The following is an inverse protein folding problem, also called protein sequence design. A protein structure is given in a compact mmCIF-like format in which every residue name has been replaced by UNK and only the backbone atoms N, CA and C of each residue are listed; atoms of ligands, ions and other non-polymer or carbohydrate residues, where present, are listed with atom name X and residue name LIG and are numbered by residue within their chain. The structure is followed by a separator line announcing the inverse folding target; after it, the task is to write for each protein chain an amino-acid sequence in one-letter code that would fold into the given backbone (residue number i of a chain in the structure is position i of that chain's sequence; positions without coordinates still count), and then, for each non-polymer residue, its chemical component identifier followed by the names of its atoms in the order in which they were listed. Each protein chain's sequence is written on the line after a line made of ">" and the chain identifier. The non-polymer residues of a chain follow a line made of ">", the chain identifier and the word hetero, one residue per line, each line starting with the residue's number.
data_IF_377184652305
#
_entry.id   IF_377184652305
#
_cell.length_a   1.000
_cell.length_b   1.000
_cell.length_c   1.000
_cell.angle_alpha   90.00
_cell.angle_beta   90.00
_cell.angle_gamma   90.00
#
_symmetry.space_group_name_H-M   'P 1'
#
loop_
_entity.id
_entity.type
_entity.pdbx_description
1 polymer ?
#
# COMPACT_ATOMS: atom_id res chain seq x y z
N UNK A 1 2.40 30.66 -20.53
CA UNK A 1 2.91 29.73 -20.98
C UNK A 1 3.86 29.20 -20.01
N UNK A 2 4.58 29.71 -19.00
CA UNK A 2 5.25 29.20 -18.07
C UNK A 2 4.47 28.09 -17.04
N UNK A 3 3.58 28.06 -17.20
CA UNK A 3 2.72 27.13 -16.23
C UNK A 3 2.64 25.74 -17.33
N UNK A 4 2.27 25.74 -18.20
CA UNK A 4 2.64 24.84 -19.27
C UNK A 4 4.01 24.04 -19.33
N UNK A 5 4.88 24.37 -18.94
CA UNK A 5 6.33 23.90 -19.49
C UNK A 5 6.29 22.86 -17.98
N UNK A 6 6.07 23.71 -16.95
CA UNK A 6 6.03 23.60 -15.20
C UNK A 6 5.39 22.04 -15.43
N UNK A 7 3.52 22.04 -15.41
CA UNK A 7 3.24 21.21 -15.70
C UNK A 7 3.63 20.26 -16.22
N UNK A 8 4.32 19.89 -17.88
CA UNK A 8 5.31 19.29 -18.55
C UNK A 8 6.24 18.67 -18.00
N UNK A 9 7.42 19.41 -17.80
CA UNK A 9 8.46 19.13 -16.92
C UNK A 9 8.29 18.65 -15.61
N UNK A 10 7.23 19.06 -14.53
CA UNK A 10 6.68 17.82 -13.62
C UNK A 10 6.46 16.41 -13.90
N UNK A 11 5.30 16.69 -14.50
CA UNK A 11 4.96 15.47 -15.63
C UNK A 11 6.15 14.23 -15.76
N UNK A 12 6.93 14.46 -16.60
CA UNK A 12 8.37 13.67 -16.79
C UNK A 12 8.92 13.98 -16.05
N UNK A 13 9.28 14.47 -14.95
CA UNK A 13 10.11 14.19 -13.60
C UNK A 13 9.43 12.65 -12.83
N UNK A 14 7.95 13.32 -12.79
CA UNK A 14 7.66 11.95 -11.97
C UNK A 14 7.35 10.85 -12.63
N UNK A 15 7.16 10.65 -13.93
CA UNK A 15 7.01 9.33 -14.79
C UNK A 15 8.23 8.87 -14.60
N UNK A 16 9.54 9.33 -14.64
CA UNK A 16 10.78 8.94 -15.08
C UNK A 16 10.58 8.04 -12.93
N UNK A 17 10.56 9.24 -11.96
CA UNK A 17 11.02 8.97 -10.79
C UNK A 17 10.08 7.42 -10.30
N UNK A 18 9.07 7.38 -10.72
CA UNK A 18 8.16 6.51 -10.85
C UNK A 18 8.50 5.20 -11.43
N UNK A 19 9.12 5.03 -12.82
CA UNK A 19 9.12 4.18 -13.21
C UNK A 19 10.67 3.55 -12.52
N UNK A 20 11.74 4.36 -12.21
CA UNK A 20 13.32 4.20 -10.83
C UNK A 20 12.49 3.17 -9.94
N UNK A 21 11.39 3.85 -9.21
CA UNK A 21 10.44 2.66 -8.26
C UNK A 21 9.32 1.73 -7.87
N UNK A 22 9.60 1.59 -9.81
CA UNK A 22 9.83 0.26 -10.04
C UNK A 22 8.06 -0.30 -10.41
N UNK A 23 7.01 -1.49 -10.68
CA UNK A 23 6.22 -2.07 -10.91
C UNK A 23 5.59 -2.50 -9.81
N UNK A 24 4.60 -1.90 -8.97
CA UNK A 24 4.12 -1.56 -8.16
C UNK A 24 2.66 -1.97 -8.33
N UNK A 25 1.42 -2.83 -8.66
CA UNK A 25 0.02 -2.44 -8.87
C UNK A 25 -0.54 -1.33 -7.94
N UNK A 26 -1.38 -0.78 -8.12
CA UNK A 26 -2.41 -0.47 -7.18
C UNK A 26 -2.99 -0.95 -6.36
N UNK A 27 -3.72 -2.03 -6.72
CA UNK A 27 -4.00 -3.40 -5.67
C UNK A 27 -2.89 -3.67 -4.47
N UNK A 28 -2.19 -3.59 -4.33
CA UNK A 28 -0.41 -3.95 -4.01
C UNK A 28 0.02 -2.71 -2.97
N UNK A 29 -0.68 -1.71 -3.26
CA UNK A 29 0.17 -0.48 -2.24
C UNK A 29 -0.45 -0.70 -0.70
N UNK A 30 0.73 -0.45 0.23
CA UNK A 30 0.90 -0.70 1.24
C UNK A 30 -0.29 0.67 1.87
N UNK A 31 -0.75 0.98 3.29
CA UNK A 31 -0.59 2.01 3.70
C UNK A 31 0.06 3.38 3.97
N UNK A 32 1.25 3.07 4.04
CA UNK A 32 2.50 3.94 3.63
C UNK A 32 2.44 3.86 2.35
N UNK A 33 2.60 3.43 1.06
CA UNK A 33 2.61 3.88 0.02
C UNK A 33 1.29 4.67 -0.56
N UNK A 34 0.13 4.87 0.38
CA UNK A 34 -0.93 5.66 0.08
C UNK A 34 -0.57 6.99 0.97
N UNK A 35 0.38 6.68 2.22
CA UNK A 35 0.57 8.12 2.39
C UNK A 35 1.80 9.24 1.43
N UNK A 36 2.65 8.27 1.20
CA UNK A 36 3.42 8.55 0.25
C UNK A 36 3.00 9.49 -1.37
N UNK A 37 1.81 8.29 -1.63
CA UNK A 37 1.29 9.23 -2.61
C UNK A 37 0.64 10.45 -2.74
N UNK A 38 0.35 10.85 -1.59
CA UNK A 38 -0.54 11.93 -0.72
C UNK A 38 0.35 13.41 -0.71
N UNK A 39 1.45 12.47 0.13
CA UNK A 39 2.69 13.67 0.18
C UNK A 39 3.18 14.21 -1.19
N UNK A 40 3.07 13.43 -2.22
CA UNK A 40 3.89 13.47 -3.59
C UNK A 40 2.73 14.68 -4.18
N UNK A 41 1.58 13.80 -4.28
CA UNK A 41 0.42 14.98 -5.16
C UNK A 41 0.51 16.42 -4.62
N UNK A 42 0.62 16.18 -2.64
CA UNK A 42 0.40 18.01 -2.54
C UNK A 42 1.73 18.51 -2.94
N UNK A 43 3.23 18.11 -2.74
CA UNK A 43 4.15 18.68 -3.60
C UNK A 43 4.12 19.29 -4.67
N UNK A 44 3.48 18.05 -5.62
CA UNK A 44 2.66 18.68 -6.77
C UNK A 44 2.31 20.27 -6.89
N UNK A 45 1.63 19.46 -6.38
CA UNK A 45 0.28 20.82 -6.19
C UNK A 45 1.05 21.89 -6.23
N UNK A 46 1.81 22.52 -4.80
CA UNK A 46 2.41 23.55 -5.15
C UNK A 46 3.83 23.94 -5.57
N UNK A 47 4.29 22.55 -6.69
CA UNK A 47 5.50 23.41 -7.50
C UNK A 47 4.37 23.90 -9.09
N UNK A 48 3.21 23.34 -9.06
CA UNK A 48 2.33 23.57 -10.17
C UNK A 48 2.00 25.53 -9.88
N UNK A 49 1.33 25.71 -9.07
CA UNK A 49 1.01 26.70 -8.51
C UNK A 49 1.92 27.66 -7.62
N UNK A 50 2.90 27.50 -7.32
CA UNK A 50 3.55 28.28 -6.48
C UNK A 50 5.19 28.86 -7.63
N UNK A 51 5.76 30.08 -6.81
CA UNK A 51 6.59 31.03 -7.63
C UNK A 51 7.62 29.98 -7.56
N UNK A 52 9.01 30.40 -8.52
CA UNK A 52 9.78 29.38 -9.20
C UNK A 52 10.87 28.95 -7.87
N UNK A 53 10.96 29.43 -6.77
CA UNK A 53 11.20 28.73 -5.79
C UNK A 53 10.56 26.75 -5.39
N UNK A 54 9.24 27.04 -6.21
CA UNK A 54 8.56 25.67 -5.49
C UNK A 54 8.98 24.97 -6.38
N UNK A 55 8.78 25.22 -7.85
CA UNK A 55 9.25 23.86 -8.17
C UNK A 55 10.48 23.06 -8.07
N UNK A 56 11.43 23.48 -7.42
CA UNK A 56 13.16 23.52 -7.21
C UNK A 56 12.70 22.49 -6.30
N UNK A 57 12.00 23.13 -5.01
CA UNK A 57 11.82 22.69 -3.87
C UNK A 57 11.37 21.07 -4.11
N UNK A 58 10.13 21.41 -4.55
CA UNK A 58 9.06 20.53 -4.73
C UNK A 58 9.38 18.83 -5.63
N UNK A 59 10.01 19.47 -6.50
CA UNK A 59 11.52 18.05 -7.14
C UNK A 59 12.56 17.73 -6.39
N UNK A 60 13.25 18.00 -5.48
CA UNK A 60 13.87 17.68 -4.05
C UNK A 60 13.34 17.22 -2.76
N UNK A 61 12.01 17.53 -2.72
CA UNK A 61 11.43 16.64 -2.12
C UNK A 61 10.56 15.50 -2.57
N UNK A 62 10.17 15.67 -4.03
CA UNK A 62 9.51 14.38 -4.04
C UNK A 62 10.88 13.05 -4.47
N UNK A 63 11.93 13.91 -5.22
CA UNK A 63 13.39 13.01 -5.44
C UNK A 63 13.77 12.21 -4.02
N UNK A 64 14.04 13.19 -2.91
CA UNK A 64 13.88 12.50 -1.62
C UNK A 64 13.21 11.18 -1.00
N UNK A 65 12.09 11.89 -1.01
CA UNK A 65 10.94 10.68 -0.58
C UNK A 65 11.21 9.56 -1.42
N UNK A 66 11.27 9.87 -3.09
CA UNK A 66 11.18 8.33 -3.46
C UNK A 66 12.57 7.33 -3.21
N UNK A 67 13.53 8.67 -2.93
CA UNK A 67 15.09 7.60 -2.40
C UNK A 67 14.65 7.23 -1.09
N UNK A 68 14.11 7.59 -0.18
CA UNK A 68 13.59 6.91 0.89
C UNK A 68 12.87 5.63 0.55
N UNK A 69 12.09 6.13 -0.41
CA UNK A 69 11.08 4.62 -0.35
C UNK A 69 11.87 3.41 -0.71
N UNK A 70 12.28 3.45 -1.36
CA UNK A 70 13.29 2.66 -2.63
C UNK A 70 13.85 2.25 -1.51
N UNK A 71 14.75 3.11 -0.78
CA UNK A 71 16.26 2.32 0.24
C UNK A 71 15.45 1.55 1.63
N UNK A 72 13.93 1.93 1.93
CA UNK A 72 13.30 1.26 2.71
C UNK A 72 12.92 -0.06 2.34
N UNK A 73 12.08 -0.07 1.09
CA UNK A 73 12.24 -1.40 0.41
C UNK A 73 13.20 -2.64 -0.04
N UNK A 74 14.95 -1.67 -0.23
CA UNK A 74 15.55 -2.67 -0.31
C UNK A 74 16.04 -3.02 0.97
N UNK A 75 15.98 -2.52 1.62
CA UNK A 75 16.37 -2.23 3.55
C UNK A 75 15.13 -3.56 4.37
N UNK A 76 13.96 -3.70 3.42
CA UNK A 76 12.74 -4.38 3.93
C UNK A 76 12.91 -6.20 3.47
N UNK A 77 13.69 -6.04 2.09
CA UNK A 77 14.03 -7.52 1.85
C UNK A 77 15.50 -7.78 2.55
N UNK A 78 16.33 -6.95 3.30
CA UNK A 78 17.47 -7.77 4.32
C UNK A 78 16.97 -7.80 5.94
N UNK A 79 15.67 -7.39 5.78
CA UNK A 79 15.30 -7.15 7.68
C UNK A 79 13.64 -7.26 7.60
N UNK A 80 12.96 -8.79 8.17
CA UNK A 80 12.31 -9.39 8.11
C UNK A 80 11.61 -8.31 9.12
N UNK A 81 11.94 -8.26 10.31
CA UNK A 81 11.59 -6.43 11.21
C UNK A 81 11.51 -5.90 11.03
N UNK A 82 12.09 -5.12 10.06
CA UNK A 82 11.80 -3.83 9.40
C UNK A 82 10.17 -4.10 8.37
N UNK A 83 10.24 -5.46 7.66
CA UNK A 83 9.16 -5.43 6.82
C UNK A 83 7.59 -5.25 7.97
N UNK A 84 7.90 -6.56 9.10
CA UNK A 84 7.10 -6.37 9.71
C UNK A 84 6.29 -5.17 10.97
N UNK A 85 7.55 -4.28 10.47
CA UNK A 85 6.81 -2.57 11.28
C UNK A 85 6.45 -1.82 10.61
N UNK A 86 6.65 -1.87 9.07
CA UNK A 86 6.22 -1.10 8.62
C UNK A 86 5.23 -1.39 7.02
N UNK A 87 5.38 -2.90 6.87
CA UNK A 87 3.85 -3.29 6.07
C UNK A 87 3.24 -4.08 6.82
N UNK A 88 3.23 -4.46 8.29
CA UNK A 88 2.71 -5.80 8.72
C UNK A 88 3.09 -7.09 8.50
N UNK A 89 2.59 -8.15 8.70
CA UNK A 89 2.37 -9.45 8.48
C UNK A 89 1.49 -9.82 8.12
N UNK A 90 1.06 -11.21 7.21
CA UNK A 90 0.07 -11.87 6.32
C UNK A 90 -0.07 -12.18 7.85
N UNK A 91 -1.81 -12.76 8.76
CA UNK A 91 -2.11 -13.03 9.83
C UNK A 91 -2.84 -14.12 9.64
N UNK A 92 -2.71 -15.44 9.77
CA UNK A 92 -4.13 -16.29 9.28
C UNK A 92 -5.01 -16.07 10.56
N UNK A 93 -6.34 -15.93 10.15
CA UNK A 93 -7.47 -15.59 10.96
C UNK A 93 -8.21 -16.57 11.13
N UNK A 94 -8.28 -17.32 10.02
CA UNK A 94 -9.14 -18.44 9.71
C UNK A 94 -8.68 -19.88 9.09
N UNK A 95 -9.03 -20.92 9.93
CA UNK A 95 -7.91 -22.27 9.94
C UNK A 95 -8.98 -23.59 10.08
N UNK A 96 -9.44 -24.27 8.89
CA UNK A 96 -10.15 -24.90 8.62
C UNK A 96 -11.58 -25.21 9.18
N UNK A 97 -12.19 -24.02 8.99
CA UNK A 97 -13.53 -23.54 9.57
C UNK A 97 -13.37 -22.95 10.88
N UNK A 98 -12.31 -22.88 11.50
CA UNK A 98 -12.31 -21.92 12.87
C UNK A 98 -11.47 -21.01 12.55
N UNK A 99 -12.42 -19.91 13.44
CA UNK A 99 -11.83 -18.81 13.77
C UNK A 99 -10.53 -18.41 15.00
N UNK A 100 -9.56 -17.87 14.49
CA UNK A 100 -8.77 -17.68 15.13
C UNK A 100 -8.54 -16.38 16.50
N UNK A 101 -10.00 -16.10 17.12
CA UNK A 101 -9.79 -14.98 18.01
C UNK A 101 -8.92 -14.40 18.43
N UNK A 102 -7.74 -14.94 18.68
CA UNK A 102 -6.64 -14.33 19.10
C UNK A 102 -5.87 -13.82 18.55
N UNK A 103 -5.81 -13.47 16.97
CA UNK A 103 -5.36 -13.33 15.69
C UNK A 103 -5.95 -12.23 15.30
N UNK A 104 -7.72 -12.92 15.14
CA UNK A 104 -8.49 -11.75 15.24
C UNK A 104 -8.11 -10.34 15.75
N UNK A 105 -8.33 -10.17 16.91
CA UNK A 105 -8.11 -9.78 17.91
C UNK A 105 -7.34 -8.49 18.12
N UNK A 106 -6.11 -9.35 17.53
CA UNK A 106 -4.67 -8.28 16.72
C UNK A 106 -4.72 -7.68 15.86
N UNK A 107 -5.39 -7.89 14.83
CA UNK A 107 -5.77 -7.50 13.49
C UNK A 107 -6.81 -6.68 13.64
N UNK A 108 -7.38 -6.37 15.10
CA UNK A 108 -8.55 -5.89 15.08
C UNK A 108 -10.05 -5.96 14.10
N UNK A 109 -10.17 -7.27 13.75
CA UNK A 109 -11.10 -8.27 13.03
C UNK A 109 -12.48 -9.22 13.79
N UNK A 110 -13.64 -8.55 13.57
CA UNK A 110 -14.64 -9.42 13.69
C UNK A 110 -14.76 -10.58 12.91
N UNK A 111 -15.75 -11.50 13.05
CA UNK A 111 -16.02 -12.48 12.02
C UNK A 111 -16.92 -12.42 11.09
N UNK A 112 -17.56 -10.69 11.12
CA UNK A 112 -18.46 -10.93 10.30
C UNK A 112 -17.53 -9.58 9.26
N UNK A 113 -16.63 -9.50 9.66
CA UNK A 113 -15.84 -8.62 8.33
C UNK A 113 -15.09 -9.77 7.59
N UNK A 114 -14.56 -11.10 8.05
CA UNK A 114 -14.48 -12.25 7.37
C UNK A 114 -15.05 -12.79 6.55
N UNK A 115 -16.42 -13.06 6.92
CA UNK A 115 -17.36 -13.60 6.45
C UNK A 115 -18.12 -12.72 5.22
N UNK A 116 -18.15 -11.14 5.51
CA UNK A 116 -17.90 -10.23 4.30
C UNK A 116 -17.10 -10.20 3.25
N UNK A 117 -15.45 -10.36 3.70
CA UNK A 117 -14.77 -10.59 2.69
C UNK A 117 -15.04 -12.02 2.09
N UNK A 118 -15.36 -12.92 2.50
CA UNK A 118 -15.60 -14.29 2.10
C UNK A 118 -16.56 -14.67 1.04
N UNK A 119 -18.07 -13.65 1.32
CA UNK A 119 -19.22 -13.52 0.29
C UNK A 119 -18.81 -12.82 -0.94
N UNK A 120 -17.85 -11.57 -0.50
CA UNK A 120 -17.54 -10.68 -2.17
C UNK A 120 -16.67 -11.73 -2.69
N UNK A 121 -15.55 -11.95 -2.13
CA UNK A 121 -14.49 -12.70 -3.10
C UNK A 121 -14.67 -14.16 -3.49
N UNK A 122 -15.65 -14.74 -3.24
CA UNK A 122 -15.77 -16.67 -3.56
C UNK A 122 -17.72 -16.75 -3.39
N UNK A 123 -18.04 -16.04 -2.88
CA UNK A 123 -19.44 -16.64 -2.54
C UNK A 123 -20.14 -17.23 -1.31
N UNK A 124 -18.90 -17.24 -0.44
CA UNK A 124 -19.41 -18.06 1.00
C UNK A 124 -19.84 -17.25 1.77
N UNK A 125 -20.77 -18.09 2.46
CA UNK A 125 -21.72 -17.68 3.31
C UNK A 125 -21.24 -18.18 5.02
N UNK A 126 -20.75 -19.03 4.97
CA UNK A 126 -20.60 -20.03 6.13
C UNK A 126 -18.52 -20.00 6.21
N UNK A 127 -18.15 -20.20 7.71
CA UNK A 127 -17.25 -20.48 7.44
C UNK A 127 -16.58 -21.79 7.71
N UNK A 128 -17.23 -22.37 7.67
CA UNK A 128 -16.69 -24.12 7.20
C UNK A 128 -16.53 -24.39 6.12
N UNK A 129 -16.67 -23.28 4.80
CA UNK A 129 -16.04 -23.96 3.93
C UNK A 129 -14.75 -22.63 3.35
N UNK A 130 -14.18 -22.13 4.61
CA UNK A 130 -12.81 -21.47 4.76
C UNK A 130 -11.70 -22.27 4.92
N UNK A 131 -11.11 -22.85 4.34
CA UNK A 131 -10.17 -23.92 4.80
C UNK A 131 -8.67 -22.55 5.61
N UNK A 132 -8.68 -21.96 4.40
CA UNK A 132 -7.67 -20.29 5.14
C UNK A 132 -8.07 -19.00 5.04
N UNK A 133 -8.31 -18.23 6.12
CA UNK A 133 -8.48 -16.80 5.70
C UNK A 133 -7.34 -15.97 6.30
N UNK A 134 -6.87 -15.61 5.38
CA UNK A 134 -5.77 -14.64 5.56
C UNK A 134 -5.42 -13.12 5.42
N UNK A 135 -5.34 -12.24 6.52
CA UNK A 135 -5.25 -10.80 6.56
C UNK A 135 -3.92 -10.33 5.94
N UNK A 136 -3.85 -9.94 4.71
CA UNK A 136 -2.65 -9.27 4.05
C UNK A 136 -2.33 -8.19 4.15
N UNK A 137 -0.93 -7.84 3.65
CA UNK A 137 -0.01 -6.44 3.90
C UNK A 137 -0.75 -5.27 3.86
N UNK A 138 -1.99 -5.13 3.00
CA UNK A 138 -2.89 -4.20 2.56
C UNK A 138 -4.43 -4.27 3.29
N UNK A 139 -4.39 -4.53 4.02
CA UNK A 139 -5.42 -5.06 5.12
C UNK A 139 -6.81 -5.81 4.42
N UNK A 140 -6.25 -6.28 3.02
CA UNK A 140 -7.43 -7.11 2.20
C UNK A 140 -7.35 -8.81 3.20
N UNK A 141 -8.54 -9.60 3.00
CA UNK A 141 -8.43 -10.68 3.41
C UNK A 141 -8.68 -11.74 2.31
N UNK A 142 -7.73 -12.36 2.20
CA UNK A 142 -7.81 -13.42 1.46
C UNK A 142 -8.08 -14.86 1.90
N UNK A 143 -9.20 -15.16 1.06
CA UNK A 143 -9.54 -16.32 1.15
C UNK A 143 -9.19 -17.35 0.85
N UNK A 144 -9.03 -18.98 1.16
CA UNK A 144 -8.83 -20.37 0.62
C UNK A 144 -10.23 -21.02 0.71
N UNK A 145 -10.66 -21.72 -0.27
CA UNK A 145 -11.90 -22.62 -0.24
C UNK A 145 -11.20 -23.73 0.42
N UNK A 146 -12.35 -24.56 1.04
CA UNK A 146 -12.23 -25.87 1.32
C UNK A 146 -13.10 -26.84 0.39
N UNK A 147 -11.77 -27.36 -0.04
CA UNK A 147 -12.25 -28.26 -1.41
C UNK A 147 -12.92 -29.52 -0.79
#
# INVERSE_FOLDING_TARGET
>A
MDSILRAAGMYLALMLLFRIAGRRSLSDLTTFDFVLLMIIGEATQQALLGEDFSFINAMLVIATLIVLDVGLSLAKLNSRRLARVLDGHATLVVEHGRFLHGRMRKARLTEDDVLESARDSQGIETVEQIRYAIVERNGKISIIKEQ
#
